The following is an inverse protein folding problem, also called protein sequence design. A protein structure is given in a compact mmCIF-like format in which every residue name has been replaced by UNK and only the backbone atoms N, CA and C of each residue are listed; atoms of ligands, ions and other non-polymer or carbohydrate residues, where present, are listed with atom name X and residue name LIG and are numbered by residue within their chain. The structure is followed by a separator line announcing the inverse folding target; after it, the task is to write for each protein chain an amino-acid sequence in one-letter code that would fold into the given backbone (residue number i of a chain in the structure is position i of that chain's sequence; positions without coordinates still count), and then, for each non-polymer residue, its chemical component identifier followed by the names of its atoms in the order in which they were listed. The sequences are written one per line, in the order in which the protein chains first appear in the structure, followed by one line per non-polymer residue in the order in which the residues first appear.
data_IF_788238637040
#
_entry.id   IF_788238637040
#
_cell.length_a   1.000
_cell.length_b   1.000
_cell.length_c   1.000
_cell.angle_alpha   90.00
_cell.angle_beta   90.00
_cell.angle_gamma   90.00
#
_symmetry.space_group_name_H-M   'P 1'
#
loop_
_entity.id
_entity.type
_entity.pdbx_description
1 polymer ?
#
# COMPACT_ATOMS: atom_id res chain seq x y z
N UNK A 1 -41.04 -18.95 41.06
CA UNK A 1 -41.18 -18.43 39.65
C UNK A 1 -39.84 -17.12 39.29
N UNK A 2 -39.00 -16.99 38.75
CA UNK A 2 -37.66 -16.35 38.13
C UNK A 2 -38.26 -16.33 37.07
N UNK A 3 -38.90 -14.69 36.80
CA UNK A 3 -38.83 -14.45 35.16
C UNK A 3 -37.78 -13.97 34.34
N UNK A 4 -37.05 -14.75 33.70
CA UNK A 4 -35.43 -14.55 33.16
C UNK A 4 -35.95 -13.35 32.21
N UNK A 5 -35.24 -12.24 32.56
CA UNK A 5 -35.34 -10.85 31.64
C UNK A 5 -34.66 -11.24 30.38
N UNK A 6 -34.61 -11.54 29.10
CA UNK A 6 -34.07 -11.60 27.83
C UNK A 6 -33.97 -9.67 27.29
N UNK A 7 -32.61 -9.65 27.56
CA UNK A 7 -32.31 -8.45 27.42
C UNK A 7 -31.74 -8.23 25.51
N UNK A 8 -32.42 -7.19 25.21
CA UNK A 8 -32.42 -7.17 23.63
C UNK A 8 -31.00 -6.74 23.20
N UNK A 9 -30.21 -6.55 23.95
CA UNK A 9 -28.80 -6.07 23.77
C UNK A 9 -27.60 -6.86 23.55
N UNK A 10 -28.11 -8.77 24.08
CA UNK A 10 -27.22 -9.92 24.12
C UNK A 10 -27.60 -10.35 22.96
N UNK A 11 -28.50 -9.88 21.94
CA UNK A 11 -28.84 -10.53 20.82
C UNK A 11 -27.65 -9.68 19.72
N UNK A 12 -27.90 -8.12 20.04
CA UNK A 12 -27.02 -7.52 18.85
C UNK A 12 -25.71 -7.95 19.48
N UNK A 13 -24.96 -8.20 20.75
CA UNK A 13 -23.59 -8.37 20.98
C UNK A 13 -23.00 -9.89 20.57
N UNK A 14 -24.17 -11.08 20.71
CA UNK A 14 -23.58 -12.59 20.24
C UNK A 14 -23.89 -12.35 18.44
N UNK A 15 -24.43 -11.26 17.44
CA UNK A 15 -24.36 -11.09 16.33
C UNK A 15 -23.26 -10.88 16.17
N UNK A 16 -22.83 -9.60 16.16
CA UNK A 16 -21.51 -8.85 16.30
C UNK A 16 -20.17 -9.91 15.96
N UNK A 17 -20.38 -10.42 17.43
CA UNK A 17 -19.34 -11.35 17.77
C UNK A 17 -19.21 -12.54 16.55
N UNK A 18 -20.55 -13.36 16.11
CA UNK A 18 -20.52 -14.22 15.14
C UNK A 18 -19.82 -13.57 13.76
N UNK A 19 -20.30 -11.98 13.07
CA UNK A 19 -20.22 -11.82 12.07
C UNK A 19 -18.13 -11.59 11.88
N UNK A 20 -17.93 -11.38 13.59
CA UNK A 20 -16.23 -10.97 13.78
C UNK A 20 -15.59 -12.33 13.49
N UNK A 21 -16.11 -13.40 14.07
CA UNK A 21 -15.82 -14.26 14.32
C UNK A 21 -15.92 -15.56 12.48
N UNK A 22 -16.49 -15.19 11.87
CA UNK A 22 -16.83 -15.33 10.53
C UNK A 22 -15.68 -14.64 9.79
N UNK A 23 -15.56 -13.36 10.08
CA UNK A 23 -14.92 -12.38 9.30
C UNK A 23 -13.01 -13.40 9.60
N UNK A 24 -13.13 -13.58 10.74
CA UNK A 24 -12.06 -14.26 11.45
C UNK A 24 -11.62 -15.65 10.22
N UNK A 25 -12.57 -16.47 10.45
CA UNK A 25 -12.93 -17.53 9.76
C UNK A 25 -12.27 -17.63 8.22
N UNK A 26 -12.72 -16.42 7.72
CA UNK A 26 -12.42 -16.14 6.09
C UNK A 26 -11.54 -15.23 5.60
N UNK A 27 -10.31 -15.22 7.06
CA UNK A 27 -8.50 -14.15 7.08
C UNK A 27 -9.37 -13.00 6.23
N UNK A 28 -10.24 -12.10 6.90
CA UNK A 28 -11.28 -10.97 6.39
C UNK A 28 -11.02 -9.52 7.26
N UNK A 29 -10.36 -9.64 8.15
CA UNK A 29 -10.58 -8.89 9.49
C UNK A 29 -9.84 -7.49 8.79
N UNK A 30 -8.50 -7.60 8.12
CA UNK A 30 -8.02 -6.36 7.74
C UNK A 30 -7.07 -6.59 6.30
N UNK A 31 -6.87 -7.68 5.44
CA UNK A 31 -6.42 -8.43 4.64
C UNK A 31 -5.09 -7.06 3.68
N UNK A 32 -4.59 -6.81 4.69
CA UNK A 32 -3.68 -5.66 4.69
C UNK A 32 -2.34 -6.71 4.19
N UNK A 33 -1.47 -6.34 3.93
CA UNK A 33 0.32 -6.87 3.13
C UNK A 33 0.62 -7.93 4.52
N UNK A 34 0.54 -9.25 4.28
CA UNK A 34 1.10 -9.31 5.65
C UNK A 34 2.99 -9.26 5.05
N UNK A 35 3.95 -8.57 5.51
CA UNK A 35 5.32 -8.42 5.48
C UNK A 35 6.05 -9.99 6.32
N UNK A 36 6.34 -10.79 5.18
CA UNK A 36 7.11 -12.28 5.54
C UNK A 36 6.99 -12.69 6.90
N UNK A 37 6.49 -13.03 7.94
CA UNK A 37 6.60 -13.73 9.13
C UNK A 37 5.08 -13.86 9.46
N UNK A 38 5.09 -14.90 9.86
CA UNK A 38 3.85 -15.38 10.49
C UNK A 38 2.70 -15.87 9.63
N UNK A 39 2.95 -17.04 9.21
CA UNK A 39 1.80 -18.33 8.58
C UNK A 39 1.31 -19.11 10.13
N UNK A 40 0.70 -18.29 10.59
CA UNK A 40 -0.11 -19.75 11.63
C UNK A 40 -1.65 -19.29 11.52
N UNK A 41 -2.25 -18.94 10.23
CA UNK A 41 -3.76 -19.11 10.57
C UNK A 41 -4.06 -19.73 9.10
N UNK A 42 -3.44 -21.09 8.86
CA UNK A 42 -3.41 -21.51 7.53
C UNK A 42 -4.65 -22.78 7.48
N UNK A 43 -5.75 -22.92 6.90
CA UNK A 43 -6.34 -23.94 6.56
C UNK A 43 -5.55 -24.47 5.32
N UNK A 44 -5.03 -26.15 5.84
CA UNK A 44 -4.87 -26.79 4.58
C UNK A 44 -4.05 -26.20 3.82
N UNK A 45 -2.24 -26.00 4.07
CA UNK A 45 -1.42 -25.54 2.88
C UNK A 45 -1.60 -26.20 1.61
N UNK A 46 -1.54 -27.16 1.66
CA UNK A 46 -2.01 -28.27 0.13
C UNK A 46 -3.07 -27.58 -0.77
N UNK A 47 -3.91 -26.35 -0.58
CA UNK A 47 -5.04 -26.01 -1.45
C UNK A 47 -4.40 -24.41 -2.07
N UNK A 48 -3.57 -24.28 -2.22
CA UNK A 48 -2.73 -23.08 -2.31
C UNK A 48 -2.40 -23.17 -3.55
N UNK A 49 -2.60 -22.12 -4.73
CA UNK A 49 -1.66 -21.96 -5.95
C UNK A 49 -0.24 -21.70 -5.69
N UNK A 50 0.34 -21.79 -6.73
CA UNK A 50 1.67 -21.59 -6.45
C UNK A 50 2.40 -20.28 -6.30
N UNK A 51 1.69 -19.61 -6.50
CA UNK A 51 1.91 -17.82 -6.29
C UNK A 51 1.95 -17.25 -4.87
N UNK A 52 1.07 -18.26 -3.85
CA UNK A 52 0.44 -18.08 -2.72
C UNK A 52 -0.10 -16.58 -2.46
N UNK A 53 -0.52 -16.03 -4.10
CA UNK A 53 -1.34 -14.95 -3.62
C UNK A 53 -2.72 -15.67 -3.49
N UNK A 54 -3.73 -15.20 -2.41
CA UNK A 54 -4.73 -14.78 -2.44
C UNK A 54 -5.35 -14.72 -3.81
N UNK A 55 -6.50 -15.36 -4.08
CA UNK A 55 -7.29 -14.89 -5.21
C UNK A 55 -8.81 -13.76 -4.79
N UNK A 56 -7.90 -12.63 -4.22
CA UNK A 56 -9.00 -11.94 -4.06
C UNK A 56 -10.05 -11.63 -4.81
N UNK A 57 -11.39 -11.87 -3.92
CA UNK A 57 -12.75 -11.64 -4.33
C UNK A 57 -12.79 -10.65 -5.76
N UNK A 58 -13.50 -11.13 -6.87
CA UNK A 58 -13.84 -9.82 -7.44
C UNK A 58 -14.76 -8.80 -6.56
N UNK A 59 -14.63 -7.70 -6.85
CA UNK A 59 -15.26 -6.69 -6.41
C UNK A 59 -16.58 -6.79 -6.72
N UNK A 60 -18.04 -6.88 -6.10
CA UNK A 60 -19.58 -6.93 -6.90
C UNK A 60 -19.89 -5.79 -6.50
N UNK A 61 -20.85 -5.15 -7.48
CA UNK A 61 -21.59 -3.83 -8.08
C UNK A 61 -21.44 -3.53 -9.26
N UNK A 62 -22.18 -2.20 -9.23
CA UNK A 62 -21.77 -1.22 -10.42
C UNK A 62 -20.17 -0.70 -10.22
N UNK A 63 -19.37 -0.58 -11.11
CA UNK A 63 -18.10 -0.24 -11.19
C UNK A 63 -18.06 1.13 -12.39
N UNK A 64 -18.07 1.97 -12.14
CA UNK A 64 -17.62 3.30 -13.44
C UNK A 64 -16.47 2.56 -14.57
N UNK A 65 -16.95 3.02 -15.82
CA UNK A 65 -16.22 2.91 -16.84
C UNK A 65 -14.25 3.54 -16.33
N UNK A 66 -14.69 4.42 -15.81
CA UNK A 66 -13.49 5.09 -15.72
C UNK A 66 -12.90 5.88 -14.26
N UNK A 67 -12.14 5.99 -13.98
CA UNK A 67 -12.02 6.50 -12.64
C UNK A 67 -10.94 8.10 -12.76
N UNK A 68 -10.42 8.82 -12.12
CA UNK A 68 -9.98 9.83 -12.49
C UNK A 68 -8.79 9.81 -10.85
N UNK A 69 -7.00 9.83 -11.37
CA UNK A 69 -6.32 9.87 -10.06
C UNK A 69 -5.42 10.84 -10.70
N UNK A 70 -5.03 11.53 -9.73
CA UNK A 70 -4.29 12.83 -9.55
C UNK A 70 -2.59 12.29 -8.77
N UNK A 71 -2.16 12.52 -9.47
CA UNK A 71 -0.69 12.25 -8.90
C UNK A 71 0.05 13.39 -8.67
N UNK A 72 0.17 13.95 -6.92
CA UNK A 72 0.97 14.91 -6.70
C UNK A 72 2.15 14.54 -5.28
N UNK A 73 1.63 15.26 -4.32
CA UNK A 73 2.59 14.78 -2.91
C UNK A 73 2.28 13.08 -2.67
N UNK A 74 0.47 13.04 -2.92
CA UNK A 74 0.07 11.65 -3.04
C UNK A 74 -0.70 11.70 -4.43
N UNK A 75 -0.95 9.94 -3.90
CA UNK A 75 -2.31 9.71 -5.66
C UNK A 75 -3.59 9.98 -4.74
N UNK A 76 -4.31 10.86 -5.58
CA UNK A 76 -5.73 11.14 -5.72
C UNK A 76 -6.69 10.23 -6.16
N UNK A 77 -7.46 9.10 -5.60
CA UNK A 77 -8.00 8.21 -6.19
C UNK A 77 -9.54 9.20 -6.12
N UNK A 78 -10.30 9.43 -7.06
CA UNK A 78 -11.42 9.46 -7.11
C UNK A 78 -12.43 8.96 -6.83
N UNK A 79 -13.38 9.49 -5.56
CA UNK A 79 -14.40 8.55 -4.70
C UNK A 79 -15.80 8.22 -5.99
N UNK A 80 -15.98 8.76 -6.72
CA UNK A 80 -17.07 9.08 -7.42
C UNK A 80 -17.70 7.88 -7.99
N UNK A 81 -18.73 6.93 -7.76
CA UNK A 81 -18.98 6.14 -9.11
C UNK A 81 -18.45 4.88 -7.89
N UNK A 82 -16.86 4.48 -7.27
CA UNK A 82 -16.72 3.60 -6.68
C UNK A 82 -17.49 2.93 -5.48
N UNK A 83 -17.47 1.38 -5.28
CA UNK A 83 -17.56 0.79 -4.26
C UNK A 83 -16.82 1.35 -2.91
N UNK A 84 -18.01 1.07 -1.59
CA UNK A 84 -17.05 0.97 -0.62
C UNK A 84 -15.57 -0.24 -0.92
N UNK A 85 -16.43 -1.31 -1.27
CA UNK A 85 -15.44 -2.28 -1.13
C UNK A 85 -13.62 -2.14 -2.04
N UNK A 86 -14.31 -1.23 -3.30
CA UNK A 86 -13.46 -0.60 -4.04
C UNK A 86 -12.16 0.04 -3.11
N UNK A 87 -12.98 1.25 -2.33
CA UNK A 87 -12.22 2.15 -1.20
C UNK A 87 -11.47 1.73 -0.29
N UNK A 88 -12.21 0.66 0.10
CA UNK A 88 -10.87 -0.40 1.60
C UNK A 88 -10.21 -1.05 0.88
N UNK A 89 -10.51 -1.57 -0.44
CA UNK A 89 -9.09 -2.08 -1.19
C UNK A 89 -7.73 -1.17 -1.50
N UNK A 90 -8.43 -0.06 -2.04
CA UNK A 90 -7.13 1.19 -2.06
C UNK A 90 -6.16 1.56 -0.97
N UNK A 91 -7.49 1.39 -0.09
CA UNK A 91 -6.53 1.92 1.70
C UNK A 91 -5.62 0.71 1.87
N UNK A 92 -6.25 -0.95 2.02
CA UNK A 92 -5.51 -1.92 2.48
C UNK A 92 -4.29 -1.66 0.98
N UNK A 93 -4.01 -1.53 0.06
CA UNK A 93 -2.71 -1.08 -0.54
C UNK A 93 -1.77 -0.61 -0.09
N UNK A 94 -2.05 0.95 0.54
CA UNK A 94 -1.69 1.77 1.73
C UNK A 94 -1.59 0.78 2.88
N UNK A 95 -1.83 0.18 3.26
CA UNK A 95 -1.22 -0.23 5.08
C UNK A 95 -0.45 -1.53 4.84
N UNK A 96 0.15 -1.65 5.96
CA UNK A 96 0.99 -2.75 6.58
C UNK A 96 0.95 -2.98 7.92
N UNK A 97 1.40 -4.33 8.04
CA UNK A 97 1.44 -4.80 9.71
C UNK A 97 2.83 -4.09 10.19
N UNK A 98 2.53 -3.38 11.33
CA UNK A 98 3.46 -2.66 12.43
C UNK A 98 4.32 -4.10 13.09
N UNK A 99 5.99 -3.88 12.05
CA UNK A 99 6.71 -5.14 12.77
C UNK A 99 6.84 -4.73 14.29
N UNK A 100 7.26 -3.39 15.03
CA UNK A 100 7.37 -3.01 16.16
C UNK A 100 6.25 -3.61 17.22
N UNK A 101 4.97 -3.56 16.52
CA UNK A 101 4.18 -4.28 17.53
C UNK A 101 4.07 -5.86 17.93
N UNK A 102 4.55 -6.10 16.58
CA UNK A 102 4.74 -8.15 16.76
C UNK A 102 5.88 -8.38 18.07
N UNK A 103 7.18 -7.48 17.49
CA UNK A 103 8.12 -7.53 18.59
C UNK A 103 8.22 -7.53 20.06
N UNK A 104 7.05 -6.07 20.25
CA UNK A 104 6.88 -6.13 21.64
C UNK A 104 5.97 -6.95 21.87
N UNK A 105 4.92 -8.03 21.49
CA UNK A 105 4.20 -8.64 21.57
C UNK A 105 5.13 -9.91 22.18
N UNK A 106 6.07 -10.65 21.24
CA UNK A 106 7.15 -11.69 20.99
C UNK A 106 7.39 -11.15 22.51
N UNK A 107 8.20 -10.29 22.69
CA UNK A 107 9.37 -9.85 24.13
C UNK A 107 8.36 -9.82 25.43
N UNK A 108 7.14 -9.63 25.70
CA UNK A 108 5.69 -9.13 26.30
C UNK A 108 6.10 -8.09 27.08
N UNK A 109 6.20 -6.97 26.25
CA UNK A 109 6.28 -5.57 26.54
C UNK A 109 5.32 -5.11 26.08
N UNK A 110 4.79 -3.91 26.82
CA UNK A 110 3.76 -2.84 26.20
C UNK A 110 3.48 -2.54 25.28
N UNK A 111 2.34 -3.06 24.21
CA UNK A 111 1.41 -2.53 23.18
C UNK A 111 0.76 -1.22 23.04
N UNK A 112 0.04 -0.91 24.18
CA UNK A 112 -0.74 0.51 24.54
C UNK A 112 -0.63 1.19 23.17
N UNK A 113 0.48 1.95 23.40
CA UNK A 113 1.23 3.08 22.04
C UNK A 113 1.47 2.36 20.55
N UNK A 114 1.25 1.06 20.07
CA UNK A 114 1.82 0.43 18.90
C UNK A 114 0.63 -0.01 18.64
N UNK A 115 0.55 0.69 17.10
CA UNK A 115 -0.61 0.44 16.40
C UNK A 115 -0.11 -1.18 15.81
N UNK A 116 -1.42 -2.21 15.44
CA UNK A 116 -0.88 -3.07 14.64
C UNK A 116 -0.88 -3.44 13.50
N UNK A 117 -1.41 -2.55 12.57
CA UNK A 117 -1.44 -1.81 11.29
C UNK A 117 -1.04 -0.45 11.02
N UNK A 118 -0.42 0.04 10.02
CA UNK A 118 -0.15 1.06 9.80
C UNK A 118 -0.75 1.23 8.60
N UNK A 119 -1.65 2.29 8.55
CA UNK A 119 -2.43 2.81 7.61
C UNK A 119 -1.80 4.15 7.08
N UNK A 120 -1.40 4.30 5.83
CA UNK A 120 -0.89 5.18 4.95
C UNK A 120 -1.35 6.20 3.92
N UNK A 121 -2.43 5.48 3.76
CA UNK A 121 -3.94 5.88 2.92
C UNK A 121 -4.65 6.93 3.94
N UNK A 122 -5.21 7.71 3.14
CA UNK A 122 -6.30 8.99 3.56
C UNK A 122 -7.56 8.38 3.19
N UNK A 123 -8.46 8.74 3.89
CA UNK A 123 -10.17 9.06 3.72
C UNK A 123 -10.57 10.64 3.03
N UNK A 124 -10.84 11.22 2.41
CA UNK A 124 -10.77 12.36 1.78
C UNK A 124 -12.16 12.48 1.63
N UNK A 125 -12.91 13.90 1.48
CA UNK A 125 -14.47 14.18 1.20
C UNK A 125 -14.77 13.27 -0.33
N UNK A 126 -13.83 13.52 -0.82
CA UNK A 126 -14.16 13.68 -2.54
C UNK A 126 -12.93 12.18 -2.99
N UNK A 127 -11.85 11.89 -2.50
CA UNK A 127 -10.62 11.23 -2.73
C UNK A 127 -10.43 10.42 -1.63
N UNK A 128 -9.64 9.09 -2.29
CA UNK A 128 -8.74 8.12 -1.76
C UNK A 128 -7.31 8.74 -1.53
N UNK A 129 -6.68 9.28 -0.56
CA UNK A 129 -5.18 9.84 -0.75
C UNK A 129 -4.35 8.18 -0.16
N UNK A 130 -3.38 7.80 -1.41
CA UNK A 130 -2.53 7.07 -1.28
C UNK A 130 -0.93 7.16 -1.50
N UNK A 131 0.20 6.97 -1.04
CA UNK A 131 1.22 7.37 -0.97
C UNK A 131 1.93 6.67 -2.77
N UNK A 132 2.41 7.70 -3.21
CA UNK A 132 3.03 7.68 -4.80
C UNK A 132 3.79 6.27 -5.13
N UNK A 133 3.72 5.96 -4.27
CA UNK A 133 4.90 4.17 -4.36
C UNK A 133 3.67 3.09 -4.91
N UNK A 134 2.51 3.34 -4.45
CA UNK A 134 1.50 2.41 -4.72
C UNK A 134 0.71 2.29 -6.27
N UNK A 135 1.08 3.51 -6.75
CA UNK A 135 0.54 3.77 -8.04
C UNK A 135 0.33 2.52 -9.13
N UNK A 136 1.46 1.75 -9.80
CA UNK A 136 1.59 0.68 -10.08
C UNK A 136 0.50 -0.34 -9.68
N UNK A 137 0.07 -0.64 -8.34
CA UNK A 137 -0.60 -1.52 -7.31
C UNK A 137 -2.31 -0.78 -7.00
N UNK A 138 -2.02 0.53 -7.73
CA UNK A 138 -3.58 1.29 -7.75
C UNK A 138 -4.18 0.64 -9.01
N UNK A 139 -2.91 0.95 -10.61
CA UNK A 139 -3.75 0.53 -11.82
C UNK A 139 -3.92 -0.52 -12.21
N UNK A 140 -3.30 -1.29 -11.58
CA UNK A 140 -3.43 -2.56 -12.04
C UNK A 140 -4.64 -3.12 -10.85
N UNK A 141 -5.51 -2.58 -9.98
CA UNK A 141 -6.39 -3.39 -9.21
C UNK A 141 -7.70 -3.02 -9.68
N UNK A 142 -7.30 -1.55 -10.34
CA UNK A 142 -8.50 -0.61 -11.42
C UNK A 142 -8.61 -1.57 -12.47
N UNK A 143 -7.39 -1.58 -13.34
CA UNK A 143 -7.76 -2.48 -15.06
C UNK A 143 -8.17 -4.13 -14.42
N UNK A 144 -8.36 -4.42 -13.50
CA UNK A 144 -8.18 -5.91 -13.01
C UNK A 144 -9.75 -5.91 -12.95
N UNK A 145 -10.39 -4.68 -12.60
CA UNK A 145 -11.85 -4.72 -12.28
C UNK A 145 -12.42 -3.74 -13.68
N UNK A 146 -11.65 -3.99 -14.65
CA UNK A 146 -12.30 -3.35 -15.78
C UNK A 146 -12.64 -1.78 -16.07
N UNK A 147 -11.71 -1.12 -14.90
CA UNK A 147 -11.89 0.43 -14.77
C UNK A 147 -10.96 0.99 -15.59
N UNK A 148 -11.16 2.00 -16.56
CA UNK A 148 -10.08 2.76 -17.50
C UNK A 148 -9.67 3.23 -16.07
N UNK A 149 -8.33 3.99 -16.08
CA UNK A 149 -7.47 4.79 -14.81
C UNK A 149 -7.11 6.19 -16.05
N UNK A 150 -7.65 7.59 -15.58
CA UNK A 150 -7.24 8.50 -16.23
C UNK A 150 -6.23 8.84 -14.97
N UNK A 151 -4.99 9.06 -15.44
CA UNK A 151 -3.97 9.64 -14.31
C UNK A 151 -3.83 11.47 -14.97
N UNK A 152 -3.78 12.45 -14.20
CA UNK A 152 -3.37 13.13 -14.30
C UNK A 152 -2.37 13.76 -13.66
N UNK A 153 -1.24 14.06 -14.12
CA UNK A 153 0.17 14.79 -13.44
C UNK A 153 0.20 15.78 -13.18
N UNK A 154 0.34 16.12 -11.64
CA UNK A 154 0.37 17.63 -11.12
C UNK A 154 1.77 17.92 -10.31
N UNK A 155 2.32 17.06 -10.49
CA UNK A 155 3.70 16.78 -9.38
C UNK A 155 4.51 18.27 -10.20
N UNK A 156 5.07 18.71 -9.35
CA UNK A 156 5.81 19.78 -9.17
C UNK A 156 7.27 19.46 -9.98
N UNK A 157 6.97 20.09 -11.40
CA UNK A 157 8.16 19.47 -12.53
C UNK A 157 9.51 20.24 -11.94
N UNK A 158 9.74 20.74 -11.02
CA UNK A 158 11.18 21.18 -10.81
C UNK A 158 11.51 22.67 -11.18
N UNK A 159 12.11 23.57 -10.41
CA UNK A 159 12.91 24.81 -11.15
C UNK A 159 14.51 24.27 -11.43
N UNK A 160 14.60 24.55 -13.56
CA UNK A 160 15.84 24.53 -13.69
C UNK A 160 17.45 24.85 -12.47
N UNK A 161 18.09 24.02 -12.54
CA UNK A 161 19.38 24.30 -12.18
C UNK A 161 20.73 24.16 -12.63
N UNK A 162 21.47 24.76 -12.60
CA UNK A 162 22.86 24.97 -13.07
C UNK A 162 23.51 23.52 -12.49
N UNK A 163 23.83 22.64 -12.66
CA UNK A 163 24.72 21.33 -12.32
C UNK A 163 25.27 20.63 -13.30
N UNK A 164 26.83 20.49 -12.76
CA UNK A 164 27.82 19.64 -13.88
C UNK A 164 28.58 18.88 -12.72
N UNK A 165 28.92 17.41 -13.76
CA UNK A 165 29.52 16.40 -12.99
C UNK A 165 30.81 16.30 -13.01
N UNK A 166 31.61 16.54 -12.30
CA UNK A 166 33.09 16.65 -12.55
C UNK A 166 33.88 15.00 -11.73
N UNK A 167 33.35 14.13 -12.52
CA UNK A 167 34.00 12.91 -12.13
C UNK A 167 33.63 12.04 -13.20
N UNK A 168 34.24 10.99 -12.64
CA UNK A 168 34.06 9.70 -13.77
C UNK A 168 33.00 7.93 -12.91
N UNK A 169 32.19 7.55 -13.25
CA UNK A 169 31.63 6.76 -12.64
C UNK A 169 32.49 5.60 -13.02
N UNK A 170 32.06 4.32 -12.02
CA UNK A 170 32.83 3.39 -11.99
C UNK A 170 31.84 2.56 -13.14
N UNK A 171 32.23 1.75 -14.25
CA UNK A 171 30.99 0.26 -14.84
C UNK A 171 30.02 -0.09 -13.86
N UNK A 172 29.77 -0.15 -12.63
CA UNK A 172 28.77 -0.88 -12.00
C UNK A 172 28.14 0.33 -11.72
N UNK A 173 28.68 1.55 -11.13
CA UNK A 173 27.79 2.57 -11.13
C UNK A 173 26.94 3.34 -12.56
N UNK A 174 27.61 3.22 -13.46
CA UNK A 174 27.25 3.18 -14.83
C UNK A 174 26.09 2.65 -15.13
N UNK A 175 25.81 1.36 -14.85
CA UNK A 175 25.04 0.34 -14.81
C UNK A 175 23.58 0.61 -14.23
N UNK A 176 23.92 1.28 -12.73
CA UNK A 176 22.85 1.69 -11.96
C UNK A 176 21.84 3.14 -11.85
N UNK A 177 23.02 4.26 -12.47
CA UNK A 177 22.22 5.61 -13.06
C UNK A 177 21.48 5.06 -14.32
N UNK A 178 21.81 4.10 -15.08
CA UNK A 178 21.41 3.73 -16.61
C UNK A 178 20.08 3.16 -16.57
N UNK A 179 20.06 2.28 -15.20
CA UNK A 179 18.95 1.58 -14.72
C UNK A 179 17.72 2.42 -13.90
N UNK A 180 18.41 3.42 -13.35
CA UNK A 180 17.40 4.35 -12.21
C UNK A 180 16.51 5.26 -13.32
N UNK A 181 17.65 5.64 -14.24
CA UNK A 181 17.37 7.00 -15.26
C UNK A 181 16.03 7.30 -16.04
N UNK A 182 15.63 5.64 -15.99
CA UNK A 182 14.63 5.05 -17.07
C UNK A 182 12.78 5.68 -16.06
N UNK A 183 13.21 5.67 -14.47
CA UNK A 183 11.88 5.83 -13.66
C UNK A 183 12.27 7.15 -12.94
N UNK A 184 10.97 7.59 -13.08
CA UNK A 184 10.64 8.75 -12.44
C UNK A 184 11.75 8.62 -10.55
N UNK A 185 10.77 7.80 -10.52
CA UNK A 185 10.87 7.31 -8.84
C UNK A 185 11.78 5.98 -8.75
N UNK A 186 12.79 5.76 -7.84
CA UNK A 186 13.31 4.84 -7.65
C UNK A 186 14.36 4.64 -6.39
N UNK A 187 14.57 2.90 -5.74
CA UNK A 187 15.24 3.09 -4.58
C UNK A 187 16.45 2.09 -4.91
N UNK A 188 17.55 3.04 -4.93
CA UNK A 188 19.23 2.50 -4.90
C UNK A 188 19.48 1.89 -3.60
N UNK A 189 18.93 1.01 -3.83
CA UNK A 189 19.80 -0.23 -2.84
C UNK A 189 21.19 -0.44 -3.27
N UNK A 190 22.29 -0.20 -2.54
CA UNK A 190 23.42 -0.40 -2.66
C UNK A 190 24.58 -0.22 -1.33
N UNK A 191 25.58 -1.29 -0.94
CA UNK A 191 26.28 -0.88 0.02
C UNK A 191 27.09 0.56 0.58
N UNK A 192 27.52 0.24 1.91
CA UNK A 192 28.75 1.46 2.14
C UNK A 192 29.98 1.21 1.05
N UNK A 193 30.37 2.53 0.77
CA UNK A 193 31.71 2.77 -0.49
C UNK A 193 31.32 2.11 -1.95
N UNK A 194 30.02 2.31 -2.17
CA UNK A 194 30.03 1.93 -3.48
C UNK A 194 29.88 2.97 -4.23
N UNK A 195 29.51 4.34 -3.64
CA UNK A 195 29.84 6.11 -4.25
C UNK A 195 28.18 6.01 -3.93
N UNK A 196 27.22 6.11 -3.87
CA UNK A 196 25.92 6.46 -3.75
C UNK A 196 25.60 8.03 -3.62
N UNK A 197 26.50 8.87 -2.77
CA UNK A 197 26.89 10.35 -3.01
C UNK A 197 27.65 10.58 -4.73
N UNK A 198 27.99 9.97 -5.18
CA UNK A 198 28.58 10.45 -6.86
C UNK A 198 27.66 10.16 -7.46
N UNK A 199 26.56 8.85 -7.32
CA UNK A 199 25.91 9.03 -8.27
C UNK A 199 24.44 9.21 -8.10
N UNK A 200 23.68 10.15 -6.55
CA UNK A 200 23.03 11.17 -6.94
C UNK A 200 23.76 12.49 -7.65
N UNK A 201 24.84 13.16 -7.20
CA UNK A 201 25.62 13.71 -7.79
C UNK A 201 25.41 13.71 -9.49
N UNK A 202 25.80 12.98 -9.82
CA UNK A 202 25.88 12.27 -11.28
C UNK A 202 24.02 12.79 -11.55
N UNK A 203 22.84 11.89 -10.90
CA UNK A 203 21.67 12.08 -11.45
C UNK A 203 20.97 13.70 -11.11
N UNK A 204 21.74 14.40 -10.20
CA UNK A 204 21.29 15.50 -10.45
C UNK A 204 21.75 16.60 -11.34
N UNK A 205 23.15 16.38 -11.84
CA UNK A 205 23.71 16.71 -13.28
C UNK A 205 23.04 16.60 -14.25
N UNK A 206 22.12 15.19 -14.22
CA UNK A 206 21.76 14.29 -15.61
C UNK A 206 20.51 15.57 -15.78
N UNK A 207 19.31 15.64 -14.21
CA UNK A 207 17.95 15.93 -14.32
C UNK A 207 18.21 17.31 -14.50
N UNK A 208 19.05 17.95 -13.92
CA UNK A 208 18.66 19.88 -13.89
C UNK A 208 18.04 20.36 -13.05
N UNK A 209 17.13 20.08 -12.39
CA UNK A 209 16.08 20.49 -11.69
C UNK A 209 16.28 20.45 -10.21
N UNK A 210 15.54 20.96 -9.72
CA UNK A 210 15.44 20.82 -8.19
C UNK A 210 14.70 19.60 -7.74
N UNK A 211 14.53 18.91 -7.00
CA UNK A 211 13.96 17.60 -6.43
C UNK A 211 13.44 17.66 -4.91
#
# INVERSE_FOLDING_TARGET
MGVSFYDPADVYRSRGRSLIADAQRNGDLIGVRISIADDEDTQDPWTLPPSRKRMERPIEGPLPERVQIIRANLLYVEKQGLPPAMLNRLLRLAAFQNPEFYKAQAMRLPTYDKPRVIACGQDLPQHIAVPRGCLTETLALLQAHNIRPEVRDERFAGTPITAEFDGQLRPIQEKAVAAISVHDEGILCAPTAFGKTAVAAWLISKRKVNT
#
